data_IF_943352564903
#
_entry.id   IF_943352564903
#
_cell.length_a   1.000
_cell.length_b   1.000
_cell.length_c   1.000
_cell.angle_alpha   90.00
_cell.angle_beta   90.00
_cell.angle_gamma   90.00
#
_symmetry.space_group_name_H-M   'P 1'
#
loop_
_entity.id
_entity.type
_entity.pdbx_description
1 polymer ?
#
# COMPACT_ATOMS: atom_id res chain seq x y z
N UNK A 1 23.39 14.62 22.74
CA UNK A 1 23.07 15.23 21.81
C UNK A 1 21.28 14.32 21.66
N UNK A 2 20.55 15.13 21.25
CA UNK A 2 19.14 14.50 21.43
C UNK A 2 18.71 13.96 19.78
N UNK A 3 17.81 13.12 19.77
CA UNK A 3 17.62 12.30 19.15
C UNK A 3 17.38 13.11 17.91
N UNK A 4 17.06 12.95 16.59
CA UNK A 4 17.11 13.99 15.68
C UNK A 4 16.39 13.13 14.99
N UNK A 5 15.14 12.78 14.03
CA UNK A 5 14.06 12.57 13.23
C UNK A 5 14.36 13.24 11.36
N UNK A 6 14.14 12.20 10.73
CA UNK A 6 13.78 12.78 9.44
C UNK A 6 12.64 12.17 8.62
N UNK A 7 11.42 12.96 7.78
CA UNK A 7 10.80 12.30 7.05
C UNK A 7 11.16 12.58 5.47
N UNK A 8 10.82 11.56 5.01
CA UNK A 8 10.77 11.07 3.51
C UNK A 8 9.42 10.95 3.09
N UNK A 9 8.83 11.97 2.19
CA UNK A 9 7.43 12.55 1.89
C UNK A 9 7.18 12.54 0.26
N UNK A 10 6.73 11.68 -0.39
CA UNK A 10 6.07 12.19 -2.18
C UNK A 10 5.50 13.16 -2.14
N UNK A 11 5.80 14.09 -2.56
CA UNK A 11 4.56 15.40 -2.25
C UNK A 11 3.45 15.25 -3.27
N UNK A 12 3.43 14.73 -4.24
CA UNK A 12 2.20 14.68 -4.99
C UNK A 12 1.17 13.91 -4.33
N UNK A 13 1.67 13.13 -3.15
CA UNK A 13 0.30 12.26 -2.60
C UNK A 13 -0.04 11.17 -3.35
N UNK A 14 -1.11 10.13 -2.74
CA UNK A 14 -1.71 9.26 -3.62
C UNK A 14 -3.24 9.72 -3.71
N UNK A 15 -3.71 9.46 -5.06
CA UNK A 15 -4.84 9.88 -5.44
C UNK A 15 -6.25 8.48 -5.62
N UNK A 16 -7.02 8.36 -5.23
CA UNK A 16 -7.50 7.29 -5.64
C UNK A 16 -8.44 7.05 -6.70
N UNK A 17 -8.53 6.13 -7.48
CA UNK A 17 -9.38 5.87 -8.67
C UNK A 17 -10.62 5.78 -8.88
N UNK A 18 -10.91 5.32 -7.54
CA UNK A 18 -12.17 4.77 -6.96
C UNK A 18 -13.16 6.41 -7.14
N UNK A 19 -14.71 6.40 -7.21
CA UNK A 19 -15.56 7.20 -7.27
C UNK A 19 -15.25 8.43 -5.71
N UNK A 20 -14.72 7.64 -5.12
CA UNK A 20 -14.64 8.21 -3.53
C UNK A 20 -13.69 9.98 -3.72
N UNK A 21 -12.87 9.88 -4.75
CA UNK A 21 -11.88 11.08 -4.86
C UNK A 21 -10.83 11.02 -3.85
N UNK A 22 -10.54 10.10 -2.73
CA UNK A 22 -9.87 10.49 -1.85
C UNK A 22 -8.45 10.82 -2.38
N UNK A 23 -7.67 11.97 -1.56
CA UNK A 23 -6.36 12.57 -2.01
C UNK A 23 -5.57 11.86 -0.35
N UNK A 24 -4.80 11.38 -0.82
CA UNK A 24 -4.14 11.62 0.72
C UNK A 24 -2.09 11.39 0.47
N UNK A 25 -1.36 11.90 1.42
CA UNK A 25 -0.11 11.35 1.23
C UNK A 25 0.09 10.96 2.91
N UNK A 26 1.49 10.35 2.26
CA UNK A 26 2.17 9.08 3.53
C UNK A 26 3.90 10.09 3.55
N UNK A 27 4.24 10.04 4.62
CA UNK A 27 5.42 10.01 5.48
C UNK A 27 5.85 9.11 5.58
N UNK A 28 7.44 8.33 5.72
CA UNK A 28 8.05 7.81 6.46
C UNK A 28 9.39 8.45 7.11
N UNK A 29 8.80 7.98 8.96
CA UNK A 29 9.93 8.92 9.42
C UNK A 29 11.03 7.49 10.19
N UNK A 30 11.93 8.36 10.24
CA UNK A 30 13.48 7.53 10.86
C UNK A 30 14.51 8.31 11.79
N UNK A 31 14.88 7.61 12.57
CA UNK A 31 16.05 8.43 13.31
C UNK A 31 17.16 8.60 12.00
N UNK A 32 17.37 9.58 12.69
CA UNK A 32 18.51 10.35 11.50
C UNK A 32 19.93 9.53 11.50
N UNK A 33 20.55 8.88 12.19
CA UNK A 33 21.51 8.37 12.69
C UNK A 33 21.44 6.71 11.95
N UNK A 34 19.84 6.30 11.60
CA UNK A 34 19.60 5.41 11.31
C UNK A 34 19.79 5.28 10.01
N UNK A 35 19.25 6.42 8.61
CA UNK A 35 19.49 6.07 7.58
C UNK A 35 20.11 7.27 6.78
N UNK A 36 20.78 7.85 8.10
CA UNK A 36 21.62 8.70 7.12
C UNK A 36 23.24 8.09 7.42
N UNK A 37 24.06 8.58 6.28
CA UNK A 37 25.56 8.70 6.41
C UNK A 37 26.33 9.30 7.50
N UNK A 38 26.89 8.83 8.55
CA UNK A 38 27.45 9.82 9.07
C UNK A 38 29.32 9.50 9.02
N UNK A 39 29.73 10.96 8.37
CA UNK A 39 31.25 11.22 8.51
C UNK A 39 31.97 9.82 8.09
N UNK A 40 31.69 8.83 7.01
CA UNK A 40 32.37 7.82 6.39
C UNK A 40 31.81 6.68 6.50
N UNK A 41 30.89 6.67 8.03
CA UNK A 41 30.15 5.28 7.90
C UNK A 41 28.96 5.03 6.86
N UNK A 42 28.74 4.00 6.36
CA UNK A 42 27.55 3.58 6.17
C UNK A 42 26.41 3.56 7.26
N UNK A 43 25.26 4.34 7.03
CA UNK A 43 24.29 3.88 7.57
C UNK A 43 23.72 2.47 7.76
N UNK A 44 22.75 1.96 9.08
CA UNK A 44 21.97 0.75 9.23
C UNK A 44 21.49 0.49 7.75
N UNK A 45 20.49 1.76 7.57
CA UNK A 45 19.46 1.30 6.45
C UNK A 45 20.06 0.61 5.03
N UNK A 46 21.28 1.56 4.72
CA UNK A 46 21.57 1.44 3.12
C UNK A 46 22.45 -0.42 3.89
N UNK A 47 22.96 -0.22 4.82
CA UNK A 47 23.77 -1.70 4.54
C UNK A 47 22.78 -3.02 4.60
N UNK A 48 21.50 -3.04 5.40
CA UNK A 48 20.85 -3.66 5.34
C UNK A 48 19.84 -3.93 3.55
N UNK A 49 19.53 -2.47 3.45
CA UNK A 49 19.04 -3.19 1.82
C UNK A 49 20.49 -3.51 1.01
N UNK A 50 21.78 -3.30 1.13
CA UNK A 50 22.97 -3.88 0.40
C UNK A 50 22.51 -5.42 0.87
N UNK A 51 22.61 -5.58 2.03
CA UNK A 51 22.90 -7.22 2.18
C UNK A 51 21.60 -7.65 1.82
N UNK A 52 19.80 -7.54 1.50
CA UNK A 52 19.16 -8.13 1.23
C UNK A 52 19.25 -7.98 -0.43
N UNK A 53 19.67 -7.05 -1.02
CA UNK A 53 19.90 -6.97 -2.69
C UNK A 53 20.90 -8.06 -2.99
N UNK A 54 22.15 -8.53 -2.03
CA UNK A 54 23.08 -9.41 -2.13
C UNK A 54 22.90 -10.84 -2.03
N UNK A 55 21.75 -10.60 -0.96
CA UNK A 55 20.88 -12.48 -0.87
C UNK A 55 20.19 -12.32 -2.03
N UNK A 56 19.66 -11.41 -2.90
CA UNK A 56 18.48 -11.88 -3.81
C UNK A 56 19.10 -11.93 -5.37
N UNK A 57 20.40 -10.96 -5.17
CA UNK A 57 21.20 -11.14 -6.43
C UNK A 57 22.60 -10.86 -6.43
N UNK A 58 23.04 -11.51 -7.29
CA UNK A 58 24.69 -11.64 -7.30
C UNK A 58 25.17 -10.48 -7.17
N UNK A 59 26.45 -9.65 -6.48
CA UNK A 59 27.56 -8.55 -6.56
C UNK A 59 27.05 -7.95 -7.69
N UNK A 60 27.03 -7.98 -8.95
CA UNK A 60 26.78 -7.52 -10.24
C UNK A 60 26.27 -6.35 -10.26
N UNK A 61 24.85 -7.25 -9.65
CA UNK A 61 23.26 -6.40 -10.05
C UNK A 61 22.52 -5.36 -8.58
N UNK A 62 23.93 -5.22 -7.63
CA UNK A 62 23.75 -4.89 -6.18
C UNK A 62 23.13 -3.39 -6.35
N UNK A 63 23.70 -2.72 -7.39
CA UNK A 63 23.10 -1.02 -7.80
C UNK A 63 22.23 -0.93 -8.11
N UNK A 64 21.33 -1.91 -8.60
CA UNK A 64 19.70 -1.46 -8.87
C UNK A 64 19.01 -1.11 -8.25
N UNK A 65 18.01 0.05 -7.81
CA UNK A 65 17.15 0.25 -6.69
C UNK A 65 16.49 -0.97 -6.17
N UNK A 66 16.09 -1.20 -5.48
CA UNK A 66 15.02 -2.41 -5.31
C UNK A 66 12.90 -1.77 -5.84
N UNK A 67 13.19 -0.49 -5.92
CA UNK A 67 11.97 0.23 -5.92
C UNK A 67 12.05 -0.11 -7.83
N UNK A 68 13.15 0.51 -8.41
CA UNK A 68 13.22 -0.16 -9.68
C UNK A 68 12.70 -1.43 -10.12
N UNK A 69 13.11 -1.99 -9.30
CA UNK A 69 12.96 -3.79 -9.45
C UNK A 69 10.88 -4.07 -9.63
N UNK A 70 10.37 -3.54 -8.00
CA UNK A 70 9.25 -3.33 -7.99
C UNK A 70 8.33 -2.81 -8.69
N UNK A 71 8.96 -1.73 -9.45
CA UNK A 71 8.09 -0.59 -10.37
C UNK A 71 7.82 -0.31 -11.61
N UNK A 72 9.52 -0.94 -12.17
CA UNK A 72 9.42 -0.46 -13.97
C UNK A 72 10.10 -2.18 -14.33
N UNK A 73 9.08 -2.22 -15.23
CA UNK A 73 8.40 -3.51 -16.18
C UNK A 73 9.58 -4.38 -16.60
N UNK A 74 10.72 -3.54 -16.87
CA UNK A 74 11.83 -3.78 -17.65
C UNK A 74 13.06 -4.30 -16.88
N UNK A 75 13.03 -3.71 -15.85
CA UNK A 75 14.55 -3.99 -14.56
C UNK A 75 14.11 -5.41 -13.99
N UNK A 76 12.94 -6.11 -13.87
CA UNK A 76 13.18 -7.59 -13.36
C UNK A 76 13.45 -8.54 -14.22
N UNK A 77 13.20 -7.84 -15.93
CA UNK A 77 13.38 -9.24 -16.98
C UNK A 77 14.04 -9.32 -17.28
N UNK A 78 15.82 -8.86 -16.27
CA UNK A 78 17.05 -9.46 -16.66
C UNK A 78 17.21 -10.32 -15.81
N UNK A 79 16.59 -10.83 -14.52
CA UNK A 79 16.78 -12.09 -13.69
C UNK A 79 15.79 -13.07 -13.92
N UNK A 80 16.58 -14.27 -13.44
CA UNK A 80 15.71 -15.59 -13.60
C UNK A 80 14.69 -15.29 -12.88
N UNK A 81 13.25 -16.08 -12.82
CA UNK A 81 12.53 -16.28 -12.11
C UNK A 81 12.78 -17.19 -10.64
N UNK A 82 13.42 -17.80 -10.46
CA UNK A 82 13.85 -18.09 -9.50
C UNK A 82 14.37 -17.23 -7.81
N UNK A 83 15.34 -16.18 -8.95
CA UNK A 83 15.54 -15.13 -8.29
C UNK A 83 14.63 -14.23 -7.59
N UNK A 84 13.81 -13.82 -9.10
CA UNK A 84 12.31 -12.75 -9.06
C UNK A 84 11.59 -13.47 -7.97
N UNK A 85 11.21 -14.70 -7.88
CA UNK A 85 10.49 -15.06 -6.66
C UNK A 85 11.48 -15.10 -5.13
N UNK A 86 12.92 -15.39 -4.93
CA UNK A 86 13.39 -15.51 -3.60
C UNK A 86 13.07 -13.96 -3.03
N UNK A 87 13.61 -12.35 -4.35
CA UNK A 87 13.50 -11.65 -3.54
C UNK A 87 11.94 -11.16 -3.61
N UNK A 88 10.93 -11.35 -3.69
CA UNK A 88 9.85 -10.70 -3.89
C UNK A 88 9.49 -11.47 -2.52
N UNK A 89 9.78 -12.64 -2.08
CA UNK A 89 8.94 -13.89 -1.19
C UNK A 89 9.60 -12.96 0.38
N UNK A 90 10.81 -12.55 -0.07
CA UNK A 90 12.35 -11.82 1.19
C UNK A 90 11.72 -10.73 1.69
N UNK A 91 11.56 -9.69 0.41
CA UNK A 91 10.55 -8.63 0.95
C UNK A 91 9.75 -8.11 2.11
N UNK A 92 8.81 -8.44 2.73
CA UNK A 92 8.07 -8.18 3.81
C UNK A 92 8.94 -8.88 4.92
N UNK A 93 10.07 -9.69 4.72
CA UNK A 93 11.22 -9.80 5.95
C UNK A 93 12.13 -8.72 6.07
N UNK A 94 12.47 -8.35 4.94
CA UNK A 94 13.17 -6.97 4.71
C UNK A 94 12.83 -5.64 5.40
N UNK A 95 11.70 -5.31 5.43
CA UNK A 95 10.30 -4.70 5.81
C UNK A 95 10.46 -4.08 7.21
N UNK A 96 9.56 -6.06 7.30
CA UNK A 96 9.82 -5.84 8.93
C UNK A 96 10.73 -5.19 10.19
N UNK A 97 12.41 -5.57 9.46
CA UNK A 97 13.17 -5.66 9.95
C UNK A 97 14.12 -3.93 10.02
N UNK A 98 13.11 -3.01 9.07
CA UNK A 98 13.41 -1.99 8.97
C UNK A 98 12.68 -1.08 9.89
N UNK A 99 13.54 0.10 10.66
CA UNK A 99 13.16 0.78 11.78
C UNK A 99 12.58 1.75 11.20
N UNK A 100 11.38 2.60 11.02
CA UNK A 100 10.60 3.14 10.51
C UNK A 100 9.29 3.68 10.82
N UNK A 101 8.76 4.75 11.25
CA UNK A 101 7.18 4.74 11.33
C UNK A 101 6.57 5.65 10.16
N UNK A 102 5.39 5.43 9.56
CA UNK A 102 4.58 5.65 9.03
C UNK A 102 3.44 6.84 9.16
N UNK A 103 3.32 7.81 8.59
CA UNK A 103 2.46 8.92 9.04
C UNK A 103 1.80 8.79 7.90
N UNK A 104 0.21 9.15 7.79
CA UNK A 104 -0.50 9.36 6.60
C UNK A 104 -1.23 10.20 7.00
N UNK A 105 -2.02 11.19 5.72
CA UNK A 105 -3.09 12.04 6.17
C UNK A 105 -4.25 12.16 5.14
N UNK A 106 -5.15 12.02 5.17
CA UNK A 106 -6.31 11.99 4.30
C UNK A 106 -7.26 12.73 4.05
N UNK A 107 -8.18 12.88 2.82
CA UNK A 107 -9.52 13.64 2.81
C UNK A 107 -10.32 13.32 1.93
N UNK A 108 -11.49 13.18 1.94
CA UNK A 108 -12.63 12.69 1.19
C UNK A 108 -12.70 14.21 0.07
N UNK A 109 -12.25 14.05 -1.35
CA UNK A 109 -12.59 14.96 -1.89
C UNK A 109 -14.53 15.42 -1.80
N UNK A 110 -14.90 16.49 -0.90
CA UNK A 110 -16.42 16.77 -1.08
C UNK A 110 -15.93 17.97 -2.57
N UNK A 111 -16.79 17.61 -3.69
CA UNK A 111 -16.91 18.63 -4.50
C UNK A 111 -17.16 19.97 -3.93
N UNK A 112 -17.33 20.31 -2.96
CA UNK A 112 -18.39 21.69 -2.11
C UNK A 112 -17.02 22.42 -1.51
N UNK A 113 -15.54 22.28 -1.30
CA UNK A 113 -15.03 23.35 -0.51
C UNK A 113 -14.30 24.23 -0.91
N UNK A 114 -14.27 25.09 -0.63
CA UNK A 114 -13.29 26.20 -0.93
C UNK A 114 -11.62 26.45 -0.29
N UNK A 115 -11.78 25.78 0.21
CA UNK A 115 -9.88 24.77 0.65
C UNK A 115 -8.99 23.90 -0.49
N UNK A 116 -8.07 24.29 -0.76
CA UNK A 116 -7.28 23.33 -1.73
C UNK A 116 -7.01 22.10 -0.65
N UNK A 117 -7.27 21.03 -1.04
CA UNK A 117 -7.68 19.70 -0.30
C UNK A 117 -5.87 19.07 -0.45
N UNK A 118 -4.87 19.51 -1.14
CA UNK A 118 -3.35 19.39 -1.12
C UNK A 118 -2.93 19.72 0.06
N UNK A 119 -3.37 21.41 0.48
CA UNK A 119 -2.81 22.15 1.18
C UNK A 119 -3.25 21.60 2.79
N UNK A 120 -4.67 21.08 2.84
CA UNK A 120 -5.08 20.72 4.00
C UNK A 120 -4.57 19.22 4.07
N UNK A 121 -4.30 18.51 3.54
CA UNK A 121 -3.44 16.76 3.90
C UNK A 121 -2.08 17.37 4.07
N UNK A 122 -1.41 18.21 3.07
CA UNK A 122 0.13 18.58 3.74
C UNK A 122 -0.23 19.08 5.11
N UNK A 123 -0.50 20.50 5.43
CA UNK A 123 -0.79 20.71 7.11
C UNK A 123 -0.73 19.91 7.89
N UNK A 124 -2.06 18.88 7.45
CA UNK A 124 -1.88 17.46 8.46
C UNK A 124 -1.12 17.10 8.67
N UNK A 125 -0.35 16.03 7.28
CA UNK A 125 0.96 15.62 7.87
C UNK A 125 2.00 16.20 8.62
N UNK A 126 2.65 17.18 8.06
CA UNK A 126 3.10 17.99 8.62
C UNK A 126 3.02 18.28 10.67
N UNK A 127 1.63 18.74 10.67
CA UNK A 127 1.01 18.62 12.06
C UNK A 127 1.51 17.51 13.04
N UNK A 128 1.18 16.14 12.13
CA UNK A 128 1.15 14.76 12.63
C UNK A 128 3.05 14.03 13.01
N UNK A 129 3.82 15.01 11.88
CA UNK A 129 5.21 14.97 12.01
C UNK A 129 5.94 15.76 12.87
N UNK A 130 5.50 17.14 13.21
CA UNK A 130 5.49 17.65 14.71
C UNK A 130 5.33 17.02 15.84
N UNK A 131 4.15 16.66 15.90
CA UNK A 131 3.41 15.65 17.31
C UNK A 131 5.01 14.53 17.57
N UNK A 132 4.89 13.59 16.17
CA UNK A 132 5.57 12.57 16.53
C UNK A 132 6.99 12.71 16.79
N UNK A 133 7.68 13.93 16.45
CA UNK A 133 8.97 14.19 17.25
C UNK A 133 8.73 14.81 18.60
N UNK A 134 7.60 15.69 18.92
CA UNK A 134 7.74 16.03 20.06
C UNK A 134 6.90 15.00 21.04
N UNK A 135 6.55 14.14 20.96
CA UNK A 135 6.01 12.59 22.16
C UNK A 135 6.98 11.96 22.26
N UNK A 136 7.82 11.80 21.01
CA UNK A 136 9.52 11.15 21.19
C UNK A 136 10.91 11.58 21.70
N UNK A 137 10.71 12.59 22.02
CA UNK A 137 11.72 13.27 22.60
C UNK A 137 12.82 13.52 21.89
N UNK A 138 12.36 13.96 20.01
CA UNK A 138 13.10 14.77 19.49
C UNK A 138 13.19 15.82 19.49
N UNK A 139 14.72 16.17 19.28
CA UNK A 139 15.39 17.40 19.45
C UNK A 139 15.16 18.27 18.53
N UNK A 140 14.87 17.50 17.26
CA UNK A 140 14.57 18.36 15.60
C UNK A 140 14.80 17.18 14.94
N UNK A 141 13.61 17.82 13.48
CA UNK A 141 13.50 16.81 12.68
C UNK A 141 13.45 17.74 11.23
N UNK A 142 13.81 16.26 10.11
CA UNK A 142 14.11 17.15 9.03
C UNK A 142 13.09 16.83 7.98
N UNK A 143 12.90 16.70 6.48
CA UNK A 143 11.78 16.63 5.32
C UNK A 143 12.76 16.77 4.37
N UNK A 144 12.75 15.76 3.79
CA UNK A 144 13.11 14.72 2.68
C UNK A 144 11.74 14.29 1.44
N UNK A 145 12.72 14.98 0.16
CA UNK A 145 11.81 14.91 -1.00
C UNK A 145 12.62 14.70 -1.92
N UNK A 146 11.76 13.85 -3.39
CA UNK A 146 13.16 13.40 -4.19
C UNK A 146 12.70 14.17 -5.26
N UNK A 147 14.09 14.45 -5.89
CA UNK A 147 14.32 15.33 -6.86
C UNK A 147 13.74 14.81 -8.14
N UNK A 148 12.52 15.02 -9.06
CA UNK A 148 11.20 14.20 -10.22
C UNK A 148 11.91 15.43 -11.17
N UNK A 149 12.17 14.70 -12.55
CA UNK A 149 12.61 15.71 -13.73
C UNK A 149 10.61 16.08 -14.22
N UNK A 150 10.53 17.01 -14.72
CA UNK A 150 8.99 17.63 -15.01
C UNK A 150 8.57 18.94 -14.83
N UNK A 151 8.03 19.47 -15.54
CA UNK A 151 7.26 20.99 -15.15
C UNK A 151 6.20 20.56 -14.21
N UNK A 152 5.09 19.73 -14.12
CA UNK A 152 4.52 19.14 -13.11
C UNK A 152 4.60 19.03 -11.48
N UNK A 153 5.85 18.39 -11.80
CA UNK A 153 6.51 18.09 -10.36
C UNK A 153 7.48 19.28 -9.91
N UNK A 154 7.38 20.70 -10.72
CA UNK A 154 8.01 21.31 -9.88
C UNK A 154 7.49 22.40 -9.63
N UNK A 155 6.06 22.22 -9.86
CA UNK A 155 4.80 23.12 -9.48
C UNK A 155 4.52 22.20 -7.54
N UNK A 156 4.54 21.08 -7.98
CA UNK A 156 4.45 20.32 -6.77
C UNK A 156 5.09 20.67 -5.50
N UNK A 157 5.85 20.78 -6.33
CA UNK A 157 7.08 20.43 -4.98
C UNK A 157 7.17 22.12 -4.43
N UNK A 158 7.24 22.67 -5.48
CA UNK A 158 7.05 24.46 -5.41
C UNK A 158 6.00 24.72 -3.75
N UNK A 159 4.43 24.02 -4.30
CA UNK A 159 3.30 24.09 -3.21
C UNK A 159 3.73 23.49 -1.97
N UNK A 160 4.42 22.04 -2.07
CA UNK A 160 4.80 21.72 -0.73
C UNK A 160 5.87 22.51 0.42
N UNK A 161 6.62 22.93 -0.95
CA UNK A 161 8.07 24.07 -0.17
C UNK A 161 7.01 25.28 0.36
N UNK A 162 6.12 25.57 -0.14
CA UNK A 162 5.16 27.42 0.63
C UNK A 162 4.49 26.62 1.93
N UNK A 163 3.78 25.41 1.70
CA UNK A 163 3.31 24.84 2.94
C UNK A 163 4.16 24.87 3.97
N UNK A 164 5.32 24.18 3.74
CA UNK A 164 6.82 24.26 4.48
C UNK A 164 7.12 25.48 5.40
N UNK A 165 7.68 26.22 4.59
CA UNK A 165 7.99 27.61 4.95
C UNK A 165 6.57 28.31 6.14
N UNK A 166 5.47 28.42 5.55
CA UNK A 166 4.16 28.60 6.14
C UNK A 166 4.40 28.12 7.37
N UNK A 167 5.09 26.91 7.69
CA UNK A 167 4.12 25.79 8.39
C UNK A 167 3.86 26.48 10.56
N UNK A 168 4.66 27.40 11.22
CA UNK A 168 4.79 28.18 11.95
C UNK A 168 2.91 29.06 11.86
N UNK A 169 2.44 29.48 10.79
CA UNK A 169 1.29 29.85 10.58
C UNK A 169 0.17 28.89 10.37
N UNK A 170 0.60 28.16 9.39
CA UNK A 170 -0.34 26.55 9.42
C UNK A 170 -0.28 25.75 10.42
N UNK A 171 0.14 25.62 10.96
CA UNK A 171 0.14 24.16 12.20
C UNK A 171 -0.21 24.68 13.52
N UNK A 172 -0.96 26.24 13.59
CA UNK A 172 -1.42 26.48 14.97
C UNK A 172 -0.80 25.78 16.51
N UNK A 173 0.52 25.93 16.96
CA UNK A 173 1.04 24.95 17.86
C UNK A 173 1.47 26.48 18.67
N UNK A 174 1.49 26.23 19.85
CA UNK A 174 2.34 27.09 21.04
C UNK A 174 3.56 27.00 21.36
N UNK A 175 4.47 26.16 20.66
CA UNK A 175 5.52 26.23 20.34
C UNK A 175 5.86 26.66 18.86
N UNK A 176 7.26 27.18 18.62
CA UNK A 176 7.98 27.23 17.61
C UNK A 176 8.40 26.23 16.62
N UNK A 177 7.16 25.41 16.08
CA UNK A 177 7.83 24.72 14.87
C UNK A 177 8.79 24.01 14.06
N UNK A 178 9.32 25.75 13.98
CA UNK A 178 10.45 26.06 12.98
C UNK A 178 11.84 25.51 13.62
N UNK A 179 11.70 25.43 15.20
CA UNK A 179 13.06 24.71 15.86
C UNK A 179 12.75 23.35 15.83
N UNK A 180 11.20 22.73 16.19
CA UNK A 180 11.49 21.04 15.62
C UNK A 180 11.59 20.42 14.25
N UNK A 181 10.74 21.47 13.42
CA UNK A 181 10.81 21.13 11.98
C UNK A 181 11.67 21.79 10.43
N UNK A 182 13.16 21.91 11.12
CA UNK A 182 14.14 22.90 11.00
C UNK A 182 14.89 22.77 9.29
N UNK A 183 14.72 21.22 9.05
CA UNK A 183 15.25 21.38 7.31
C UNK A 183 14.64 20.65 6.36
N UNK A 184 14.80 20.94 5.05
CA UNK A 184 14.14 20.95 3.99
C UNK A 184 15.19 20.37 3.02
N UNK A 185 14.91 19.14 2.67
CA UNK A 185 16.05 18.77 1.41
C UNK A 185 15.68 18.30 0.35
N UNK A 186 15.74 18.83 -0.94
CA UNK A 186 15.61 17.89 -2.01
C UNK A 186 16.61 17.13 -2.86
N UNK A 187 16.48 15.71 -3.11
CA UNK A 187 17.64 14.78 -2.90
C UNK A 187 17.15 14.00 -4.14
N UNK A 188 18.45 14.16 -5.05
CA UNK A 188 17.83 12.73 -6.15
C UNK A 188 17.72 11.09 -5.61
N UNK A 189 17.44 10.27 -6.14
CA UNK A 189 17.33 9.09 -5.54
C UNK A 189 18.55 8.30 -5.48
N UNK A 190 19.59 8.47 -6.77
CA UNK A 190 21.26 8.39 -6.29
C UNK A 190 21.55 8.66 -5.38
N UNK A 191 21.32 9.69 -4.79
CA UNK A 191 22.05 10.42 -3.72
C UNK A 191 22.64 9.17 -2.45
N UNK A 192 24.18 9.61 -2.33
CA UNK A 192 24.37 8.61 -1.45
C UNK A 192 24.17 8.55 -0.15
N UNK A 193 23.32 9.58 0.63
CA UNK A 193 23.18 10.06 1.52
C UNK A 193 21.53 10.06 1.80
N UNK A 194 20.58 10.62 1.11
CA UNK A 194 19.09 10.10 1.10
C UNK A 194 18.66 9.14 0.62
N UNK A 195 19.57 8.78 -0.66
CA UNK A 195 18.58 7.78 -1.68
C UNK A 195 17.83 6.56 -1.64
N UNK A 196 18.38 5.54 -0.08
CA UNK A 196 18.09 4.44 0.47
C UNK A 196 16.26 4.63 1.21
N UNK A 197 16.53 6.27 1.79
CA UNK A 197 15.24 6.23 2.57
C UNK A 197 14.52 6.79 1.62
N UNK A 198 14.61 7.44 -0.12
CA UNK A 198 13.76 7.87 -1.18
C UNK A 198 13.54 6.33 -1.68
N UNK A 199 14.38 5.58 -1.93
CA UNK A 199 14.07 3.64 -2.50
C UNK A 199 12.90 3.15 -1.57
N UNK A 200 12.93 3.20 -0.56
CA UNK A 200 11.97 3.07 0.80
C UNK A 200 10.87 3.70 0.66
N UNK A 201 10.77 4.85 0.53
CA UNK A 201 9.48 5.46 0.74
C UNK A 201 8.96 5.03 -0.73
N UNK A 202 9.25 5.14 -1.59
CA UNK A 202 8.70 4.58 -3.17
C UNK A 202 8.04 3.58 -3.29
N UNK A 203 8.55 2.24 -2.60
CA UNK A 203 8.18 0.77 -2.42
C UNK A 203 7.02 1.39 -1.68
N UNK A 204 6.85 1.58 -0.48
CA UNK A 204 5.71 2.04 0.64
C UNK A 204 4.30 2.34 -0.15
N UNK A 205 4.89 3.74 -0.92
CA UNK A 205 4.13 4.96 -1.57
C UNK A 205 3.08 4.09 -2.60
N UNK A 206 4.08 3.31 -3.35
CA UNK A 206 3.17 2.22 -4.35
C UNK A 206 2.57 1.16 -4.03
N UNK A 207 3.24 0.58 -2.88
CA UNK A 207 1.99 -0.70 -2.16
C UNK A 207 0.52 -0.07 -1.50
N UNK A 208 0.76 1.11 -1.01
CA UNK A 208 -0.42 1.94 -0.29
C UNK A 208 -1.22 2.45 -1.56
N UNK A 209 -0.66 3.02 -2.53
CA UNK A 209 -1.69 3.43 -3.82
C UNK A 209 -1.96 2.11 -4.57
N UNK A 210 -1.41 1.14 -4.41
CA UNK A 210 -2.32 -0.27 -5.01
C UNK A 210 -3.55 -0.30 -4.21
N UNK A 211 -3.07 -0.97 -3.02
CA UNK A 211 -3.79 -1.48 -1.99
C UNK A 211 -5.36 -0.56 -1.63
N UNK A 212 -4.87 0.78 -1.57
CA UNK A 212 -6.08 1.92 -1.59
C UNK A 212 -6.99 1.90 -3.19
N UNK A 213 -6.46 1.26 -4.11
CA UNK A 213 -7.38 1.11 -5.13
C UNK A 213 -7.67 -0.13 -5.52
N UNK A 214 -7.88 -0.69 -4.46
CA UNK A 214 -8.33 -2.43 -4.73
C UNK A 214 -7.28 -4.01 -5.55
N UNK A 215 -6.24 -2.98 -5.90
CA UNK A 215 -5.15 -3.82 -6.35
C UNK A 215 -4.62 -4.51 -5.44
N UNK A 216 -3.41 -5.51 -5.88
CA UNK A 216 -2.51 -6.55 -5.27
C UNK A 216 -1.52 -5.59 -4.07
N UNK A 217 -0.07 -5.95 -3.40
CA UNK A 217 0.56 -4.90 -3.50
C UNK A 217 1.71 -5.00 -4.78
N UNK A 218 2.07 -5.69 -4.61
CA UNK A 218 2.87 -6.18 -6.13
C UNK A 218 2.44 -6.17 -7.41
N UNK A 219 2.73 -5.45 -8.53
CA UNK A 219 2.64 -5.13 -9.88
C UNK A 219 1.89 -6.89 -10.40
N UNK A 220 0.96 -6.81 -10.91
CA UNK A 220 0.30 -7.95 -11.59
C UNK A 220 0.90 -8.35 -12.89
N UNK A 221 1.63 -7.84 -13.53
CA UNK A 221 3.31 -8.05 -14.47
C UNK A 221 3.61 -8.98 -13.77
N UNK A 222 4.67 -8.55 -12.39
CA UNK A 222 5.62 -9.19 -11.83
C UNK A 222 4.57 -10.60 -11.52
N UNK A 223 3.75 -10.02 -10.35
CA UNK A 223 3.21 -11.50 -10.17
C UNK A 223 2.99 -12.85 -11.03
N UNK A 224 2.88 -12.50 -12.59
CA UNK A 224 2.33 -13.33 -13.44
C UNK A 224 3.47 -14.12 -13.52
N UNK A 225 4.85 -13.27 -13.13
CA UNK A 225 6.28 -13.67 -13.80
C UNK A 225 6.97 -14.80 -12.28
N UNK A 226 6.06 -14.62 -11.02
CA UNK A 226 6.63 -15.47 -9.96
C UNK A 226 5.22 -15.74 -8.92
N UNK A 227 6.05 -16.92 -7.91
CA UNK A 227 5.04 -17.42 -7.24
C UNK A 227 4.91 -16.85 -5.82
N UNK A 228 3.79 -15.77 -5.99
CA UNK A 228 3.18 -14.39 -4.81
C UNK A 228 2.69 -15.17 -4.06
N UNK A 229 1.42 -16.06 -4.33
CA UNK A 229 -0.02 -16.10 -3.45
C UNK A 229 -0.75 -15.10 -3.78
N UNK A 230 -1.64 -15.49 -2.94
CA UNK A 230 -3.17 -14.44 -2.31
C UNK A 230 -2.73 -13.57 -1.84
N UNK A 231 -1.92 -13.36 -0.56
CA UNK A 231 -1.80 -12.72 0.67
C UNK A 231 -1.25 -11.64 0.52
N UNK A 232 -1.13 -10.22 0.62
CA UNK A 232 -0.68 -8.79 0.89
C UNK A 232 -0.01 -9.25 2.05
N UNK A 233 0.83 -9.68 1.76
CA UNK A 233 2.68 -9.82 2.98
C UNK A 233 3.27 -8.75 3.43
N UNK A 234 3.53 -7.81 2.50
CA UNK A 234 4.04 -6.75 2.72
C UNK A 234 3.28 -5.80 3.26
N UNK A 235 1.72 -5.30 3.47
CA UNK A 235 1.22 -4.56 3.90
C UNK A 235 0.81 -5.25 5.03
N UNK A 236 0.58 -6.24 5.67
CA UNK A 236 0.82 -6.86 6.80
C UNK A 236 1.66 -6.56 7.92
N UNK A 237 3.14 -6.27 7.11
CA UNK A 237 4.21 -5.60 8.26
C UNK A 237 3.88 -4.15 8.00
N UNK A 238 3.21 -3.58 7.30
CA UNK A 238 3.63 -2.05 7.46
C UNK A 238 1.93 -1.36 8.25
N UNK A 239 1.00 -2.25 8.30
CA UNK A 239 -0.22 -2.10 9.69
C UNK A 239 0.60 -1.82 10.73
N UNK A 240 2.05 -2.40 11.16
CA UNK A 240 2.26 -2.32 12.52
C UNK A 240 3.51 -1.30 12.53
N UNK A 241 3.43 -0.69 11.54
CA UNK A 241 4.45 0.61 11.58
C UNK A 241 4.10 1.86 11.43
N UNK A 242 2.92 1.56 11.18
CA UNK A 242 1.92 2.73 11.10
C UNK A 242 1.64 3.74 12.80
N UNK A 243 2.49 4.88 12.84
CA UNK A 243 2.27 6.15 13.79
C UNK A 243 0.81 6.52 14.12
N UNK A 244 -0.21 6.17 15.21
CA UNK A 244 -1.34 6.81 15.11
C UNK A 244 -1.14 8.15 16.23
N UNK A 245 -0.94 9.05 16.05
CA UNK A 245 -1.09 10.03 17.38
C UNK A 245 -3.24 9.85 17.56
N UNK A 246 -2.98 9.15 18.95
CA UNK A 246 -4.49 9.21 19.31
C UNK A 246 -5.26 10.29 19.47
N UNK A 247 -4.21 11.59 19.67
CA UNK A 247 -4.77 13.29 20.16
C UNK A 247 -5.22 14.01 19.09
N UNK A 248 -4.65 13.57 17.71
CA UNK A 248 -5.27 14.29 16.29
C UNK A 248 -5.82 13.54 15.43
N UNK A 249 -7.53 13.87 16.22
CA UNK A 249 -8.60 13.68 15.10
C UNK A 249 -9.86 12.92 15.61
N UNK A 250 -9.72 12.08 16.38
CA UNK A 250 -10.59 11.18 16.13
C UNK A 250 -10.42 10.51 17.56
N UNK A 251 -11.79 10.97 18.20
CA UNK A 251 -11.45 10.64 20.23
C UNK A 251 -11.61 8.91 19.86
N UNK A 252 -11.31 8.01 20.70
CA UNK A 252 -11.01 6.82 20.87
C UNK A 252 -13.05 6.01 21.10
N UNK A 253 -13.74 6.88 21.29
CA UNK A 253 -15.08 6.48 21.21
C UNK A 253 -15.30 6.12 19.88
N UNK A 254 -14.99 7.97 19.24
CA UNK A 254 -15.76 7.86 17.97
C UNK A 254 -14.78 7.34 16.67
N UNK A 255 -13.88 6.44 17.08
CA UNK A 255 -12.86 5.62 15.98
C UNK A 255 -14.36 4.36 16.26
N UNK A 256 -14.23 3.58 17.63
CA UNK A 256 -15.00 2.61 18.25
C UNK A 256 -16.50 2.80 17.44
N UNK A 257 -17.16 3.77 17.59
CA UNK A 257 -18.61 3.84 16.92
C UNK A 257 -18.10 3.39 15.24
N UNK A 258 -17.02 4.25 14.24
CA UNK A 258 -17.27 3.73 13.14
C UNK A 258 -16.70 2.20 12.96
N UNK A 259 -15.76 2.11 13.70
CA UNK A 259 -15.60 0.70 13.51
C UNK A 259 -17.02 -0.27 13.97
N UNK A 260 -17.69 0.26 14.99
CA UNK A 260 -18.92 -0.45 15.10
C UNK A 260 -19.97 -0.14 13.80
N UNK A 261 -20.10 0.64 13.40
CA UNK A 261 -20.67 0.80 11.89
C UNK A 261 -20.29 -0.15 10.92
N UNK A 262 -19.28 -0.12 10.52
CA UNK A 262 -18.51 -0.61 9.44
C UNK A 262 -18.76 -2.29 9.65
N UNK A 263 -18.75 -2.49 11.10
CA UNK A 263 -19.10 -4.10 11.27
C UNK A 263 -20.20 -4.32 11.17
N UNK A 264 -21.50 -3.82 11.50
CA UNK A 264 -22.81 -3.67 11.32
C UNK A 264 -23.08 -4.02 10.26
N UNK A 265 -22.49 -3.14 8.89
CA UNK A 265 -22.74 -2.90 7.92
C UNK A 265 -22.10 -3.98 6.87
N UNK A 266 -21.13 -4.83 6.80
CA UNK A 266 -20.42 -5.98 6.83
C UNK A 266 -21.43 -7.24 7.20
N UNK A 267 -21.84 -7.08 8.42
CA UNK A 267 -22.80 -8.38 8.82
C UNK A 267 -24.42 -7.86 8.46
N UNK A 268 -24.76 -7.22 8.07
CA UNK A 268 -25.75 -6.86 6.95
C UNK A 268 -25.77 -7.69 5.54
N UNK A 269 -24.32 -7.14 4.97
CA UNK A 269 -24.22 -7.65 3.61
C UNK A 269 -23.65 -9.47 3.15
N UNK A 270 -23.15 -9.73 4.51
CA UNK A 270 -23.13 -11.08 4.84
C UNK A 270 -24.37 -11.86 5.30
N UNK A 271 -25.39 -11.06 5.66
CA UNK A 271 -26.50 -12.05 5.54
C UNK A 271 -27.51 -11.80 4.28
N UNK A 272 -27.55 -10.67 3.76
CA UNK A 272 -28.03 -10.72 2.06
C UNK A 272 -27.24 -12.28 1.36
N UNK A 273 -26.12 -11.86 1.51
CA UNK A 273 -24.87 -12.96 0.59
C UNK A 273 -25.38 -14.33 0.84
N UNK A 274 -25.90 -14.92 2.34
CA UNK A 274 -25.87 -16.29 2.78
C UNK A 274 -27.26 -16.39 2.53
N UNK A 275 -28.76 -15.35 2.02
CA UNK A 275 -29.99 -15.52 1.68
C UNK A 275 -29.81 -15.76 -0.13
N UNK A 276 -29.25 -15.10 -0.72
CA UNK A 276 -29.25 -15.39 -1.62
C UNK A 276 -28.09 -16.48 -1.77
N UNK A 277 -27.80 -16.75 -1.51
CA UNK A 277 -26.91 -18.31 -1.58
C UNK A 277 -27.66 -19.69 -1.29
N UNK A 278 -27.95 -19.79 -0.17
CA UNK A 278 -29.56 -20.44 0.15
C UNK A 278 -30.55 -20.29 -0.99
N UNK A 279 -30.89 -19.17 -1.68
CA UNK A 279 -31.89 -19.25 -2.87
C UNK A 279 -31.47 -19.70 -4.02
N UNK A 280 -29.76 -19.75 -4.34
CA UNK A 280 -29.23 -20.35 -5.84
C UNK A 280 -29.34 -21.97 -4.93
N UNK A 281 -28.75 -22.43 -4.15
CA UNK A 281 -28.81 -24.11 -3.39
C UNK A 281 -30.20 -24.89 -3.54
N UNK A 282 -30.77 -23.76 -3.72
CA UNK A 282 -32.46 -24.20 -3.48
C UNK A 282 -32.63 -24.85 -5.23
N UNK A 283 -32.58 -23.56 -6.03
CA UNK A 283 -32.77 -23.82 -7.40
C UNK A 283 -31.76 -24.66 -8.10
N UNK A 284 -30.37 -25.13 -7.40
CA UNK A 284 -30.07 -26.07 -7.73
C UNK A 284 -30.51 -27.28 -7.54
N UNK A 285 -30.99 -27.71 -6.33
CA UNK A 285 -31.61 -28.65 -6.37
C UNK A 285 -33.13 -29.20 -6.92
N UNK A 286 -33.76 -28.36 -7.23
CA UNK A 286 -34.73 -28.04 -8.44
C UNK A 286 -34.48 -28.63 -9.83
N UNK A 287 -33.33 -28.36 -10.34
CA UNK A 287 -32.71 -28.48 -11.28
C UNK A 287 -32.13 -29.80 -11.36
N UNK A 288 -31.46 -30.88 -10.53
CA UNK A 288 -31.16 -31.62 -10.18
C UNK A 288 -31.72 -32.77 -10.55
N UNK A 289 -32.88 -32.36 -9.52
CA UNK A 289 -34.50 -33.12 -9.44
C UNK A 289 -34.75 -33.41 -10.90
N UNK A 290 -35.39 -32.00 -11.80
CA UNK A 290 -35.58 -31.77 -12.99
C UNK A 290 -34.60 -33.35 -13.92
N UNK A 291 -33.32 -32.59 -13.83
CA UNK A 291 -32.73 -34.04 -14.28
C UNK A 291 -32.66 -35.20 -14.34
N UNK A 292 -32.63 -35.67 -12.92
CA UNK A 292 -33.01 -36.72 -12.27
C UNK A 292 -34.38 -37.75 -13.28
N UNK A 293 -35.49 -36.57 -13.29
CA UNK A 293 -37.05 -36.96 -14.03
C UNK A 293 -36.63 -37.21 -15.71
N UNK A 294 -36.14 -36.67 -15.99
CA UNK A 294 -35.70 -36.36 -17.91
C UNK A 294 -34.90 -37.83 -17.69
N UNK A 295 -33.77 -37.95 -16.95
CA UNK A 295 -32.71 -38.99 -17.36
C UNK A 295 -33.86 -40.59 -16.86
N UNK A 296 -35.01 -40.67 -16.16
CA UNK A 296 -35.58 -41.64 -15.91
C UNK A 296 -36.24 -41.79 -16.97
N UNK A 297 -37.02 -40.75 -18.05
CA UNK A 297 -37.62 -41.27 -18.90
C UNK A 297 -36.78 -41.20 -20.20
N UNK A 298 -35.98 -40.74 -20.68
CA UNK A 298 -34.72 -41.38 -21.70
C UNK A 298 -34.64 -42.51 -21.44
N UNK A 299 -34.25 -43.31 -20.39
CA UNK A 299 -33.92 -44.77 -19.94
C UNK A 299 -35.37 -45.40 -20.58
N UNK A 300 -36.47 -45.13 -19.96
CA UNK A 300 -37.60 -45.69 -20.23
C UNK A 300 -38.30 -45.94 -21.84
N UNK A 301 -37.69 -44.53 -22.48
CA UNK A 301 -38.02 -44.54 -23.79
C UNK A 301 -36.47 -45.41 -24.62
N UNK A 302 -35.35 -45.48 -24.19
CA UNK A 302 -34.35 -46.41 -24.81
C UNK A 302 -34.69 -48.15 -24.70
N UNK A 303 -35.39 -48.12 -23.48
CA UNK A 303 -35.64 -49.80 -23.04
C UNK A 303 -37.04 -49.92 -24.45
N UNK A 304 -37.92 -49.24 -24.57
CA UNK A 304 -39.03 -49.56 -25.17
C UNK A 304 -38.61 -49.12 -26.79
N UNK A 305 -37.60 -48.57 -26.93
CA UNK A 305 -36.83 -48.44 -27.99
C UNK A 305 -36.28 -50.10 -28.72
N UNK A 306 -35.47 -50.60 -27.71
CA UNK A 306 -34.92 -51.94 -27.56
C UNK A 306 -35.70 -53.20 -27.95
N UNK A 307 -36.81 -52.51 -27.29
CA UNK A 307 -37.76 -53.91 -27.31
C UNK A 307 -38.42 -54.14 -28.77
N UNK A 308 -38.80 -52.75 -29.33
CA UNK A 308 -39.32 -52.34 -30.56
C UNK A 308 -38.60 -52.96 -32.41
N UNK A 309 -37.17 -52.71 -31.61
CA UNK A 309 -35.90 -53.29 -32.67
C UNK A 309 -35.94 -54.65 -32.60
N UNK A 310 -36.10 -55.40 -31.25
CA UNK A 310 -35.74 -57.01 -31.13
C UNK A 310 -37.22 -57.54 -31.72
N UNK A 311 -38.65 -57.00 -31.85
CA UNK A 311 -39.14 -57.28 -32.45
C UNK A 311 -39.72 -57.29 -33.81
N UNK A 312 -39.15 -56.35 -34.04
CA UNK A 312 -38.99 -56.42 -35.84
C UNK A 312 -37.59 -57.27 -36.10
N UNK A 313 -36.85 -57.39 -35.14
CA UNK A 313 -36.07 -59.06 -35.72
C UNK A 313 -36.11 -60.25 -35.92
N UNK A 314 -37.10 -60.44 -35.12
CA UNK A 314 -38.24 -61.82 -34.73
C UNK A 314 -39.04 -61.85 -36.18
N UNK A 315 -39.49 -60.77 -36.59
CA UNK A 315 -41.02 -60.69 -37.98
C UNK A 315 -40.30 -61.01 -39.20
N UNK A 316 -38.02 -61.41 -39.23
CA UNK A 316 -37.86 -61.43 -40.32
C UNK A 316 -37.62 -63.42 -40.66
#
# INVERSE_FOLDING_TARGET
MGKKYVMFVDERGIRSLDKSGNFSMVGLIFEYNYCIDLKNSECELKRKLNEYKKESFMESDSNIPIDSIILEDKVYRNFDKARMNEFVSKLPTLISKLRFKIISSSIKQNLSETEDSYSIVTKRLLKKFYSFITKNDGESGGIVIEAKVGNRNCSIMQNFFDIYNNRNINLSTQDNVQNKINTFIVSDKNNKIYGSGIEILNIITNVFFRVLNGNREINEELISYIEYGNRDKIFSELKHKVYNDLEIGISRTQLQAISHNYIEGFNKELKLLKEQLKLKDNRIKEKEKEISELTSEIKLLSKQLERVLVNRKMII
#
